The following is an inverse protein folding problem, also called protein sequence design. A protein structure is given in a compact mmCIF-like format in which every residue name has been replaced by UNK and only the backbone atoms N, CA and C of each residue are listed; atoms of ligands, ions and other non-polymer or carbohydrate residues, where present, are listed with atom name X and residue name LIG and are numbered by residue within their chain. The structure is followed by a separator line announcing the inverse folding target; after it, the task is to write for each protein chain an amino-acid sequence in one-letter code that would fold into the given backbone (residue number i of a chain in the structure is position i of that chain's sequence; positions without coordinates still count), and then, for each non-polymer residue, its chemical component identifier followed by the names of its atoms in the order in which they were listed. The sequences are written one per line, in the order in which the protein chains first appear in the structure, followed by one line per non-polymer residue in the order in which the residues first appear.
data_IF_835214298846
#
_entry.id   IF_835214298846
#
_cell.length_a   1.000
_cell.length_b   1.000
_cell.length_c   1.000
_cell.angle_alpha   90.00
_cell.angle_beta   90.00
_cell.angle_gamma   90.00
#
_symmetry.space_group_name_H-M   'P 1'
#
loop_
_entity.id
_entity.type
_entity.pdbx_description
1 polymer ?
#
# COMPACT_ATOMS: atom_id res chain seq x y z
N UNK A 1 21.78 -15.10 -5.05
CA UNK A 1 22.14 -13.68 -4.48
C UNK A 1 23.24 -13.39 -4.98
N UNK A 2 23.78 -13.30 -5.92
CA UNK A 2 24.57 -12.76 -6.87
C UNK A 2 24.70 -11.74 -7.80
N UNK A 3 23.74 -10.94 -8.17
CA UNK A 3 23.58 -9.85 -9.09
C UNK A 3 23.94 -8.22 -8.99
N UNK A 4 24.05 -8.02 -7.58
CA UNK A 4 24.23 -6.62 -6.52
C UNK A 4 25.61 -6.01 -6.87
N UNK A 5 26.72 -7.04 -7.27
CA UNK A 5 28.12 -6.73 -7.51
C UNK A 5 28.63 -6.07 -8.74
N UNK A 6 28.22 -6.51 -9.50
CA UNK A 6 28.73 -6.40 -11.00
C UNK A 6 28.36 -5.31 -11.45
N UNK A 7 27.04 -4.25 -10.85
CA UNK A 7 26.66 -2.53 -11.28
C UNK A 7 28.10 -1.81 -10.36
N UNK A 8 28.21 -2.10 -9.18
CA UNK A 8 29.14 -1.02 -8.40
C UNK A 8 30.48 -1.24 -8.62
N UNK A 9 30.92 -1.92 -8.98
CA UNK A 9 32.21 -3.23 -9.28
C UNK A 9 32.77 -2.05 -10.08
N UNK A 10 32.36 -2.27 -11.44
CA UNK A 10 33.62 -1.06 -12.53
C UNK A 10 32.69 0.47 -12.15
N UNK A 11 32.33 0.96 -11.27
CA UNK A 11 32.47 2.25 -10.95
C UNK A 11 33.71 2.66 -9.90
N UNK A 12 33.14 1.23 -9.11
CA UNK A 12 34.61 1.71 -8.05
C UNK A 12 35.56 1.55 -8.15
N UNK A 13 36.13 0.02 -9.20
CA UNK A 13 37.16 0.01 -9.50
C UNK A 13 37.96 1.02 -10.52
N UNK A 14 37.50 2.22 -10.75
CA UNK A 14 37.89 3.40 -11.64
C UNK A 14 38.48 4.17 -10.60
N UNK A 15 37.83 4.54 -9.85
CA UNK A 15 38.67 5.49 -9.08
C UNK A 15 39.58 4.49 -7.77
N UNK A 16 39.78 3.75 -8.04
CA UNK A 16 40.72 2.74 -7.17
C UNK A 16 41.98 3.09 -7.54
N UNK A 17 42.06 3.47 -9.44
CA UNK A 17 43.30 3.92 -9.67
C UNK A 17 44.13 5.15 -9.43
N UNK A 18 43.14 6.03 -8.87
CA UNK A 18 43.63 7.31 -8.42
C UNK A 18 44.31 6.88 -6.51
N UNK A 19 45.42 6.86 -6.93
CA UNK A 19 46.36 6.44 -5.60
C UNK A 19 46.23 7.95 -5.30
N UNK A 20 46.60 8.21 -3.85
CA UNK A 20 46.78 7.04 -2.17
C UNK A 20 46.81 7.89 -1.16
N UNK A 21 46.17 6.99 0.13
CA UNK A 21 46.28 7.76 1.10
C UNK A 21 44.74 7.91 2.20
N UNK A 22 44.91 7.06 3.23
CA UNK A 22 43.90 6.60 4.18
C UNK A 22 42.69 7.38 4.21
N UNK A 23 42.61 8.68 3.96
CA UNK A 23 41.49 9.36 3.71
C UNK A 23 40.68 9.65 2.65
N UNK A 24 40.55 8.90 1.29
CA UNK A 24 40.21 8.44 0.28
C UNK A 24 39.57 6.76 1.06
N UNK A 25 39.92 6.00 1.91
CA UNK A 25 39.69 4.76 2.11
C UNK A 25 38.48 5.01 2.85
N UNK A 26 38.67 6.22 3.53
CA UNK A 26 37.97 6.64 5.24
C UNK A 26 36.35 7.57 4.83
N UNK A 27 36.58 7.98 3.22
CA UNK A 27 35.38 8.49 2.67
C UNK A 27 34.53 7.62 1.95
N UNK A 28 35.47 6.84 1.16
CA UNK A 28 34.40 5.62 0.29
C UNK A 28 34.15 4.32 1.34
N UNK A 29 34.59 4.50 2.78
CA UNK A 29 33.83 4.01 3.70
C UNK A 29 32.61 4.46 4.00
N UNK A 30 33.09 5.89 4.38
CA UNK A 30 31.92 6.83 4.81
C UNK A 30 30.72 6.50 3.70
N UNK A 31 31.21 6.69 2.41
CA UNK A 31 29.84 6.70 1.47
C UNK A 31 29.19 5.32 1.32
N UNK A 32 30.11 4.17 1.82
CA UNK A 32 29.63 3.13 1.44
C UNK A 32 28.62 3.18 2.96
N UNK A 33 28.72 2.99 3.45
CA UNK A 33 28.10 3.52 5.03
C UNK A 33 26.48 4.29 4.20
N UNK A 34 26.78 5.48 3.85
CA UNK A 34 25.51 6.09 3.87
C UNK A 34 25.01 5.59 2.92
N UNK A 35 25.46 5.05 1.34
CA UNK A 35 24.42 4.03 0.41
C UNK A 35 23.93 3.24 1.10
N UNK A 36 24.75 2.04 2.06
CA UNK A 36 23.79 1.26 2.84
C UNK A 36 22.55 1.47 3.35
N UNK A 37 22.92 2.55 4.28
CA UNK A 37 21.79 3.13 4.95
C UNK A 37 20.70 3.75 4.27
N UNK A 38 21.20 4.49 3.59
CA UNK A 38 20.12 4.78 2.58
C UNK A 38 19.26 3.87 2.00
N UNK A 39 19.73 2.66 1.46
CA UNK A 39 19.22 2.10 0.69
C UNK A 39 18.14 1.19 2.24
N UNK A 40 18.91 0.67 3.11
CA UNK A 40 17.79 0.39 4.45
C UNK A 40 16.50 1.27 4.62
N UNK A 41 16.55 2.69 4.79
CA UNK A 41 16.07 3.30 5.20
C UNK A 41 14.57 3.59 3.99
N UNK A 42 15.22 3.29 2.88
CA UNK A 42 14.28 3.27 1.45
C UNK A 42 13.75 2.28 1.36
N UNK A 43 14.02 0.90 1.99
CA UNK A 43 13.07 -0.13 2.71
C UNK A 43 12.33 -0.24 3.55
N UNK A 44 12.71 0.45 4.27
CA UNK A 44 12.00 0.76 5.69
C UNK A 44 10.29 1.21 5.00
N UNK A 45 10.97 2.43 4.76
CA UNK A 45 10.28 3.87 3.99
C UNK A 45 9.18 2.75 3.32
N UNK A 46 9.75 2.22 2.08
CA UNK A 46 8.59 1.48 1.28
C UNK A 46 7.86 0.63 1.70
N UNK A 47 8.34 -0.41 2.65
CA UNK A 47 7.80 -1.38 3.49
C UNK A 47 6.14 -0.79 3.99
N UNK A 48 6.44 0.04 4.79
CA UNK A 48 5.49 0.96 5.25
C UNK A 48 4.05 1.75 4.61
N UNK A 49 4.83 2.10 3.60
CA UNK A 49 3.57 2.56 2.40
C UNK A 49 3.17 2.05 1.64
N UNK A 50 3.88 0.04 1.70
CA UNK A 50 2.70 -0.97 1.03
C UNK A 50 1.87 -1.52 2.01
N UNK A 51 2.40 -1.63 3.34
CA UNK A 51 1.33 -1.96 4.04
C UNK A 51 0.25 -0.76 4.19
N UNK A 52 0.35 0.42 4.44
CA UNK A 52 -0.51 1.48 4.56
C UNK A 52 -1.64 1.39 3.33
N UNK A 53 -0.82 1.34 1.73
CA UNK A 53 -1.27 1.09 0.51
C UNK A 53 -2.27 -0.10 0.58
N UNK A 54 -2.09 -1.27 0.83
CA UNK A 54 -2.52 -3.01 1.26
C UNK A 54 -4.13 -2.46 1.73
N UNK A 55 -3.82 -1.47 3.35
CA UNK A 55 -5.04 -1.65 3.91
C UNK A 55 -5.89 -0.73 3.42
N UNK A 56 -5.46 0.39 2.74
CA UNK A 56 -6.62 1.28 2.37
C UNK A 56 -6.95 0.43 0.37
N UNK A 57 -7.17 -0.06 -0.18
CA UNK A 57 -7.42 -1.07 -0.70
C UNK A 57 -8.19 -1.83 -0.72
N UNK A 58 -8.09 -2.48 0.49
CA UNK A 58 -9.09 -4.01 1.31
C UNK A 58 -9.84 -2.76 1.80
N UNK A 59 -10.18 -2.00 2.10
CA UNK A 59 -11.24 -0.80 2.65
C UNK A 59 -11.86 -0.73 1.76
N UNK A 60 -11.28 -0.22 0.69
CA UNK A 60 -12.21 -0.13 -0.91
C UNK A 60 -12.88 -1.36 -1.49
N UNK A 61 -12.52 -1.99 -1.40
CA UNK A 61 -13.06 -3.62 -1.69
C UNK A 61 -14.46 -3.90 -0.51
N UNK A 62 -14.10 -3.40 0.52
CA UNK A 62 -15.01 -3.57 1.50
C UNK A 62 -16.44 -2.44 1.43
N UNK A 63 -15.76 -1.22 1.12
CA UNK A 63 -17.00 -0.37 0.72
C UNK A 63 -17.67 -0.51 -0.51
N UNK A 64 -16.65 -0.72 -1.66
CA UNK A 64 -17.48 -0.43 -3.21
C UNK A 64 -17.47 -2.21 -3.76
N UNK A 65 -18.36 -2.08 -4.89
CA UNK A 65 -18.44 -3.12 -5.64
C UNK A 65 -17.32 -3.70 -6.18
N UNK A 66 -16.19 -4.80 -6.29
CA UNK A 66 -15.09 -5.02 -6.84
C UNK A 66 -14.82 -4.61 -8.26
N UNK A 67 -15.66 -4.45 -9.04
CA UNK A 67 -15.57 -3.71 -10.48
C UNK A 67 -15.49 -2.18 -10.13
N UNK A 68 -15.99 -1.33 -9.41
CA UNK A 68 -15.66 -0.15 -8.75
C UNK A 68 -14.36 -0.05 -8.38
N UNK A 69 -14.13 -0.81 -7.01
CA UNK A 69 -12.79 -0.90 -6.47
C UNK A 69 -11.71 -1.06 -7.46
N UNK A 70 -11.84 -1.86 -8.30
CA UNK A 70 -10.60 -2.39 -9.14
C UNK A 70 -10.28 -1.06 -10.31
N UNK A 71 -11.03 -0.16 -10.40
CA UNK A 71 -11.00 1.07 -11.54
C UNK A 71 -10.34 2.22 -10.68
N UNK A 72 -11.36 2.29 -9.26
CA UNK A 72 -10.30 3.74 -8.65
C UNK A 72 -8.74 3.20 -7.87
N UNK A 73 -8.67 1.66 -7.88
CA UNK A 73 -7.35 1.55 -7.71
C UNK A 73 -6.08 1.35 -8.66
N UNK A 74 -6.80 1.31 -9.83
CA UNK A 74 -5.67 1.29 -11.37
C UNK A 74 -6.09 3.24 -12.08
N UNK A 75 -6.17 3.81 -10.78
CA UNK A 75 -6.49 5.32 -11.23
C UNK A 75 -7.55 5.63 -11.95
N UNK A 76 -8.57 4.56 -13.28
CA UNK A 76 -9.74 4.93 -14.02
C UNK A 76 -10.67 6.05 -13.17
N UNK A 77 -11.05 7.06 -14.21
CA UNK A 77 -12.83 7.89 -13.74
C UNK A 77 -13.16 6.73 -13.90
N UNK A 78 -13.95 6.54 -13.15
CA UNK A 78 -16.08 5.60 -12.42
C UNK A 78 -16.58 6.75 -13.22
N UNK A 79 -17.43 6.07 -14.74
CA UNK A 79 -18.24 6.66 -15.00
C UNK A 79 -19.54 6.46 -14.33
N UNK A 80 -20.30 7.08 -14.12
CA UNK A 80 -21.47 7.09 -13.55
C UNK A 80 -22.32 5.95 -14.47
N UNK A 81 -22.81 4.90 -14.05
CA UNK A 81 -24.10 4.10 -14.81
C UNK A 81 -25.53 4.50 -14.97
N UNK A 82 -25.65 5.02 -16.18
CA UNK A 82 -27.29 5.40 -15.77
C UNK A 82 -27.65 4.09 -16.55
N UNK A 83 -29.24 3.29 -16.00
CA UNK A 83 -29.74 2.39 -16.39
C UNK A 83 -31.32 2.73 -16.79
N UNK A 84 -31.64 2.71 -17.86
CA UNK A 84 -32.75 3.14 -18.76
C UNK A 84 -34.19 2.01 -17.89
N UNK A 85 -33.91 0.93 -17.35
CA UNK A 85 -34.59 0.77 -16.58
C UNK A 85 -33.51 -0.08 -14.84
N UNK A 86 -34.05 0.23 -14.04
CA UNK A 86 -34.02 -1.01 -12.68
C UNK A 86 -34.76 -1.29 -11.96
N UNK A 87 -34.64 -2.62 -11.45
CA UNK A 87 -36.01 -3.27 -10.62
C UNK A 87 -35.15 -2.98 -9.30
N UNK A 88 -36.29 -2.12 -8.38
CA UNK A 88 -35.29 -2.11 -6.85
C UNK A 88 -36.50 -2.70 -6.41
N UNK A 89 -35.54 -4.05 -5.58
CA UNK A 89 -36.32 -5.10 -4.67
C UNK A 89 -36.62 -4.20 -3.04
N UNK A 90 -37.54 -3.63 -3.20
CA UNK A 90 -38.03 -3.32 -1.28
C UNK A 90 -38.27 -4.36 -0.55
N UNK A 91 -37.35 -4.98 -0.02
CA UNK A 91 -37.81 -6.15 0.94
C UNK A 91 -37.30 -5.36 2.11
N UNK A 92 -38.80 -5.84 3.24
CA UNK A 92 -38.79 -5.27 4.93
C UNK A 92 -38.30 -6.21 5.14
N UNK A 93 -37.50 -6.73 6.21
CA UNK A 93 -37.27 -7.35 7.30
C UNK A 93 -38.03 -7.66 8.02
N UNK A 94 -39.35 -8.27 8.38
CA UNK A 94 -40.37 -8.39 9.26
C UNK A 94 -39.38 -8.49 11.14
N UNK A 95 -39.86 -7.37 11.40
CA UNK A 95 -38.94 -7.21 12.76
C UNK A 95 -37.68 -6.53 12.77
N UNK A 96 -36.70 -6.15 11.70
CA UNK A 96 -35.91 -5.39 11.72
C UNK A 96 -35.89 -4.41 12.49
N UNK A 97 -37.32 -3.31 12.00
CA UNK A 97 -37.28 -2.10 12.95
C UNK A 97 -37.63 -2.01 13.80
N UNK A 98 -38.35 -3.02 14.74
CA UNK A 98 -38.36 -3.80 15.95
C UNK A 98 -36.90 -3.49 16.73
N UNK A 99 -36.15 -5.07 16.09
CA UNK A 99 -34.90 -5.23 16.31
C UNK A 99 -33.85 -3.90 16.44
N UNK A 100 -33.79 -2.98 15.49
CA UNK A 100 -32.98 -2.03 15.47
C UNK A 100 -33.40 -0.91 16.53
N UNK A 101 -34.79 -0.68 17.12
CA UNK A 101 -35.51 0.10 18.01
C UNK A 101 -35.00 0.27 19.34
N UNK A 102 -34.22 -1.70 19.71
CA UNK A 102 -33.69 -1.77 20.97
C UNK A 102 -32.83 -1.65 20.69
N UNK A 103 -31.74 -1.52 20.05
CA UNK A 103 -30.30 -1.35 20.15
C UNK A 103 -29.71 0.30 19.84
N UNK A 104 -28.52 0.35 20.64
CA UNK A 104 -28.04 2.13 20.43
C UNK A 104 -27.83 1.83 18.85
N UNK A 105 -27.34 3.04 17.83
CA UNK A 105 -26.40 2.59 16.60
C UNK A 105 -25.62 2.33 17.04
N UNK A 106 -24.29 2.65 17.78
CA UNK A 106 -23.18 1.92 18.04
C UNK A 106 -23.31 0.54 17.59
N UNK A 107 -24.42 -0.28 18.52
CA UNK A 107 -24.20 -1.96 18.70
C UNK A 107 -24.80 -2.47 17.40
N UNK A 108 -25.81 -1.70 16.03
CA UNK A 108 -26.34 -2.39 15.06
C UNK A 108 -25.00 -2.58 14.92
N UNK A 109 -23.92 -1.76 14.22
CA UNK A 109 -22.90 -1.11 13.45
C UNK A 109 -21.94 -2.06 13.61
N UNK A 110 -21.08 -2.87 14.95
CA UNK A 110 -20.22 -3.47 15.39
C UNK A 110 -20.03 -4.90 15.70
N UNK A 111 -21.44 -5.71 15.91
CA UNK A 111 -21.50 -6.88 16.06
C UNK A 111 -21.82 -7.81 14.93
N UNK A 112 -22.19 -7.71 13.89
CA UNK A 112 -22.25 -8.31 12.70
C UNK A 112 -20.85 -8.13 11.59
N UNK A 113 -19.78 -7.80 11.78
CA UNK A 113 -18.83 -7.71 10.83
C UNK A 113 -17.89 -8.37 11.55
N UNK A 114 -18.21 -9.22 12.46
CA UNK A 114 -17.06 -10.66 13.16
C UNK A 114 -17.28 -11.64 13.60
N UNK A 115 -18.45 -12.34 12.13
CA UNK A 115 -18.60 -13.26 12.17
C UNK A 115 -18.55 -13.92 10.90
#
# INVERSE_FOLDING_TARGET
MSIRYYKFFPFFSFFREIESGNILDNLLSRMEQYANNLESLVEERTADYLEEKRKAENLLYQLLPKSVASQLIHGKSVTAEAFDGVTIYFSDIVGFTSLSAQSTPMQVTVERISS
#
